data_IF_065382858040
#
_entry.id   IF_065382858040
#
_cell.length_a   1.000
_cell.length_b   1.000
_cell.length_c   1.000
_cell.angle_alpha   90.00
_cell.angle_beta   90.00
_cell.angle_gamma   90.00
#
_symmetry.space_group_name_H-M   'P 1'
#
loop_
_entity.id
_entity.type
_entity.pdbx_description
1 polymer ?
#
# COMPACT_ATOMS: atom_id res chain seq x y z
N UNK A 1 15.47 7.54 -8.81
CA UNK A 1 16.52 6.74 -8.21
C UNK A 1 16.09 5.97 -6.85
N UNK A 2 15.78 5.16 -6.35
CA UNK A 2 15.76 4.14 -5.01
C UNK A 2 16.79 3.46 -4.98
N UNK A 3 16.76 3.29 -3.41
CA UNK A 3 17.55 2.44 -2.64
C UNK A 3 17.03 1.53 -2.19
N UNK A 4 17.60 -0.05 -2.25
CA UNK A 4 16.71 -0.69 -1.33
C UNK A 4 16.58 -0.42 0.06
N UNK A 5 15.76 -1.23 1.25
CA UNK A 5 15.58 -0.80 2.61
C UNK A 5 15.71 1.04 2.59
N UNK A 6 15.25 1.80 2.17
CA UNK A 6 15.31 3.13 2.55
C UNK A 6 13.35 3.69 2.51
N UNK A 7 13.90 4.68 3.28
CA UNK A 7 11.95 5.33 3.59
C UNK A 7 12.42 6.52 2.94
N UNK A 8 11.15 6.73 1.66
CA UNK A 8 10.82 8.10 1.12
C UNK A 8 9.44 9.03 1.41
N UNK A 9 9.46 9.60 0.67
CA UNK A 9 7.76 10.59 0.08
C UNK A 9 7.44 11.28 -1.29
N UNK A 10 6.89 11.81 -1.67
CA UNK A 10 6.43 12.41 -2.46
C UNK A 10 5.18 13.18 -2.58
N UNK A 11 5.29 14.33 -3.14
CA UNK A 11 3.65 14.94 -3.80
C UNK A 11 2.70 14.58 -4.20
N UNK A 12 3.25 13.13 -4.37
CA UNK A 12 1.99 12.59 -5.22
C UNK A 12 1.68 11.09 -4.52
N UNK A 13 -0.02 11.13 -4.50
CA UNK A 13 -0.54 9.64 -3.64
C UNK A 13 -0.26 8.20 -4.33
N UNK A 14 0.28 8.55 -5.57
CA UNK A 14 0.74 6.87 -6.67
C UNK A 14 2.37 6.65 -5.89
N UNK A 15 2.90 7.82 -4.95
CA UNK A 15 4.37 7.61 -5.05
C UNK A 15 4.45 6.06 -3.75
N UNK A 16 4.53 5.46 -4.58
CA UNK A 16 4.23 3.55 -4.09
C UNK A 16 5.81 3.35 -4.37
N UNK A 17 6.78 3.17 -3.35
CA UNK A 17 7.77 2.63 -3.90
C UNK A 17 7.91 0.56 -4.26
N UNK A 18 8.40 0.41 -5.54
CA UNK A 18 8.65 -0.94 -5.72
C UNK A 18 9.05 -1.59 -4.47
N UNK A 19 10.24 -1.10 -4.10
CA UNK A 19 11.43 -1.20 -3.08
C UNK A 19 11.64 -0.21 -2.36
N UNK A 20 12.00 -0.65 -1.37
CA UNK A 20 11.79 0.32 0.15
C UNK A 20 10.07 0.35 0.54
N UNK A 21 9.93 1.65 1.26
CA UNK A 21 8.91 2.00 1.62
C UNK A 21 8.65 3.65 1.53
N UNK A 22 8.07 3.68 0.52
CA UNK A 22 7.15 5.29 0.87
C UNK A 22 6.09 5.72 1.65
N UNK A 23 5.64 7.15 1.98
CA UNK A 23 4.43 7.34 2.98
C UNK A 23 4.04 8.80 1.95
N UNK A 24 3.59 8.87 0.88
CA UNK A 24 2.57 9.95 0.17
C UNK A 24 2.56 11.32 1.50
N UNK A 25 2.83 12.46 1.23
CA UNK A 25 2.13 13.11 2.14
C UNK A 25 1.79 14.60 0.72
N UNK A 26 1.07 15.46 1.73
CA UNK A 26 0.96 16.79 1.05
C UNK A 26 1.87 17.10 0.65
N UNK A 27 2.06 18.73 -0.31
CA UNK A 27 2.84 19.68 -0.70
C UNK A 27 3.44 19.98 0.52
N UNK A 28 3.04 20.48 1.45
CA UNK A 28 3.74 21.60 2.63
C UNK A 28 4.64 20.16 3.35
N UNK A 29 4.36 19.37 3.51
CA UNK A 29 4.78 17.95 4.06
C UNK A 29 6.28 17.42 3.41
N UNK A 30 5.94 17.33 2.17
CA UNK A 30 6.91 17.17 1.21
C UNK A 30 7.95 18.42 1.08
N UNK A 31 7.87 19.82 1.29
CA UNK A 31 8.99 20.87 0.77
C UNK A 31 9.83 20.75 2.48
N UNK A 32 8.68 20.47 3.73
CA UNK A 32 9.23 20.49 4.58
C UNK A 32 10.41 18.92 4.90
N UNK A 33 10.11 18.07 4.89
CA UNK A 33 10.69 16.63 4.54
C UNK A 33 12.23 17.55 3.54
N UNK A 34 11.97 17.97 2.65
CA UNK A 34 13.18 18.03 1.29
C UNK A 34 13.87 18.97 2.65
N UNK A 35 13.55 20.01 3.15
CA UNK A 35 14.53 21.31 3.56
C UNK A 35 15.34 20.42 5.04
N UNK A 36 14.69 19.31 5.89
CA UNK A 36 14.71 19.19 7.34
C UNK A 36 15.54 17.84 6.74
N UNK A 37 14.94 16.94 5.97
CA UNK A 37 15.91 15.37 5.77
C UNK A 37 14.95 14.49 6.55
N UNK A 38 14.39 14.83 7.06
CA UNK A 38 13.34 14.04 8.21
C UNK A 38 12.04 14.03 8.34
N UNK A 39 11.74 12.69 8.41
CA UNK A 39 10.02 13.31 8.81
C UNK A 39 9.41 12.61 9.80
N UNK A 40 8.59 13.39 10.84
CA UNK A 40 7.63 12.65 12.10
C UNK A 40 6.36 11.43 11.18
N UNK A 41 6.21 10.26 11.61
CA UNK A 41 5.49 9.36 11.08
C UNK A 41 5.26 8.57 12.58
N UNK A 42 3.78 8.70 12.74
CA UNK A 42 3.11 7.91 13.68
C UNK A 42 3.46 6.21 13.00
N UNK A 43 4.18 5.09 13.73
CA UNK A 43 4.28 3.65 13.01
C UNK A 43 2.27 3.53 12.88
N UNK A 44 2.09 2.87 11.63
CA UNK A 44 0.80 2.18 11.42
C UNK A 44 0.72 1.03 11.76
N UNK A 45 -0.21 0.49 11.74
CA UNK A 45 -0.79 -1.04 12.06
C UNK A 45 -0.30 -1.62 10.47
N UNK A 46 -0.06 -2.52 10.91
CA UNK A 46 0.69 -3.46 9.29
C UNK A 46 -0.80 -4.71 9.28
N UNK A 47 -0.71 -4.73 7.79
CA UNK A 47 -2.00 -5.35 7.26
C UNK A 47 -1.14 -6.66 6.16
N UNK A 48 -1.48 -7.49 6.32
CA UNK A 48 -0.45 -8.99 6.10
C UNK A 48 -1.48 -9.38 4.59
N UNK A 49 -1.37 -9.38 3.31
CA UNK A 49 -1.71 -9.62 2.61
C UNK A 49 -0.72 -11.18 1.50
N UNK A 50 -1.29 -12.34 2.08
CA UNK A 50 -0.36 -13.71 1.24
C UNK A 50 -0.91 -13.86 0.58
N UNK A 51 -0.60 -14.30 -1.14
CA UNK A 51 -0.86 -15.07 -1.94
C UNK A 51 -0.28 -16.52 -1.42
N UNK A 52 -0.79 -17.59 -2.41
CA UNK A 52 -0.75 -18.95 -1.89
C UNK A 52 -1.08 -19.72 -3.73
N UNK A 53 0.06 -20.71 -3.37
CA UNK A 53 -0.75 -21.00 -5.34
C UNK A 53 0.02 -20.93 -6.53
N UNK A 54 -0.67 -21.10 -7.24
CA UNK A 54 0.28 -21.17 -8.68
C UNK A 54 -0.76 -20.15 -10.14
N UNK A 55 -0.20 -18.89 -10.37
CA UNK A 55 -1.24 -18.68 -11.30
C UNK A 55 -1.58 -19.22 -12.26
N UNK A 56 -3.00 -19.06 -12.52
CA UNK A 56 -3.88 -19.88 -13.52
C UNK A 56 -3.56 -19.47 -14.77
N UNK A 57 -3.64 -20.13 -16.12
CA UNK A 57 -3.41 -19.93 -17.27
C UNK A 57 -4.14 -18.33 -17.93
N UNK A 58 -3.95 -17.30 -18.24
CA UNK A 58 -4.52 -16.14 -18.72
C UNK A 58 -5.40 -15.10 -17.67
N UNK A 59 -4.57 -15.36 -16.20
CA UNK A 59 -4.71 -14.08 -15.05
C UNK A 59 -3.45 -13.46 -15.05
N UNK A 60 -3.49 -12.25 -15.28
CA UNK A 60 -2.25 -11.51 -15.19
C UNK A 60 -2.12 -10.40 -13.54
N UNK A 61 -0.94 -9.86 -13.53
CA UNK A 61 -0.68 -9.16 -12.21
C UNK A 61 -1.69 -8.15 -11.47
N UNK A 62 -2.46 -7.86 -13.11
CA UNK A 62 -3.37 -6.79 -12.71
C UNK A 62 -4.64 -7.38 -11.95
N UNK A 63 -5.31 -8.62 -12.15
CA UNK A 63 -6.02 -9.56 -11.68
C UNK A 63 -5.91 -9.59 -10.79
N UNK A 64 -4.75 -10.02 -9.73
CA UNK A 64 -4.01 -10.25 -8.51
C UNK A 64 -4.35 -8.85 -7.47
N UNK A 65 -4.17 -7.63 -8.51
CA UNK A 65 -4.40 -6.44 -7.86
C UNK A 65 -5.59 -6.18 -7.33
N UNK A 66 -6.74 -6.73 -8.18
CA UNK A 66 -8.33 -6.51 -8.07
C UNK A 66 -8.84 -7.37 -7.37
N UNK A 67 -8.04 -8.48 -6.87
CA UNK A 67 -8.07 -9.71 -6.23
C UNK A 67 -8.53 -9.46 -4.47
N UNK A 68 -7.59 -8.34 -4.27
CA UNK A 68 -7.14 -8.11 -2.76
C UNK A 68 -8.38 -7.27 -2.45
N UNK A 69 -8.82 -6.15 -2.79
CA UNK A 69 -10.54 -5.47 -2.40
C UNK A 69 -11.53 -6.67 -2.69
N UNK A 70 -11.90 -7.06 -3.96
CA UNK A 70 -12.73 -8.41 -4.02
C UNK A 70 -12.63 -9.37 -2.79
N UNK A 71 -11.69 -9.89 -2.78
CA UNK A 71 -11.80 -10.90 -0.99
C UNK A 71 -12.00 -10.24 0.08
N UNK A 72 -11.13 -8.83 0.09
CA UNK A 72 -11.43 -8.24 1.40
C UNK A 72 -13.10 -7.75 1.53
N UNK A 73 -13.72 -7.38 0.31
CA UNK A 73 -15.39 -7.59 0.46
C UNK A 73 -16.48 -8.64 0.91
N UNK A 74 -15.43 -9.91 0.16
CA UNK A 74 -16.43 -11.42 0.68
C UNK A 74 -15.74 -11.79 2.10
N UNK A 75 -14.90 -11.14 2.52
CA UNK A 75 -14.93 -11.05 4.20
C UNK A 75 -15.13 -10.72 5.24
N UNK A 76 -16.05 -9.53 4.73
CA UNK A 76 -16.68 -8.64 5.41
C UNK A 76 -15.93 -7.26 5.91
N UNK A 77 -14.45 -7.32 5.09
CA UNK A 77 -13.30 -6.55 5.82
C UNK A 77 -13.69 -5.14 5.20
N UNK A 78 -14.06 -4.92 3.60
CA UNK A 78 -14.22 -3.65 3.19
C UNK A 78 -15.85 -3.36 2.29
N UNK A 79 -16.18 -2.93 2.81
CA UNK A 79 -18.14 -2.34 2.63
C UNK A 79 -17.85 -1.04 0.96
N UNK A 80 -18.33 -1.53 -0.18
CA UNK A 80 -18.77 -0.65 -1.24
C UNK A 80 -19.50 0.47 -0.78
N UNK A 81 -20.26 0.65 0.39
CA UNK A 81 -21.39 1.83 0.65
C UNK A 81 -20.47 2.94 1.09
N UNK A 82 -20.92 4.09 0.94
CA UNK A 82 -19.90 5.77 1.06
C UNK A 82 -19.90 5.23 2.90
N UNK A 83 -21.39 5.31 3.18
CA UNK A 83 -21.88 5.90 4.73
C UNK A 83 -21.61 4.21 5.43
N UNK A 84 -21.22 4.59 6.51
CA UNK A 84 -20.37 3.67 7.61
C UNK A 84 -19.40 2.99 7.11
N UNK A 85 -18.35 3.40 5.65
CA UNK A 85 -17.53 2.41 4.99
C UNK A 85 -16.41 1.78 5.85
N UNK A 86 -16.50 -0.07 5.81
CA UNK A 86 -15.95 -0.45 6.56
C UNK A 86 -14.32 -0.58 5.79
N UNK A 87 -13.30 0.00 6.20
CA UNK A 87 -11.95 -0.25 5.01
C UNK A 87 -10.70 -1.04 6.04
N UNK A 88 -10.26 -2.16 5.96
CA UNK A 88 -9.29 -2.38 6.77
C UNK A 88 -8.09 -1.81 6.54
N UNK A 89 -7.98 -1.48 4.85
CA UNK A 89 -6.84 -0.47 4.70
C UNK A 89 -6.33 0.68 5.13
N UNK A 90 -7.60 1.31 5.62
CA UNK A 90 -7.47 2.92 5.94
C UNK A 90 -6.17 2.82 6.92
N UNK A 91 -5.23 3.78 6.72
CA UNK A 91 -4.49 4.39 7.60
C UNK A 91 -3.49 3.00 8.11
N UNK A 92 -3.56 2.23 7.39
CA UNK A 92 -2.61 0.77 7.21
C UNK A 92 -1.45 0.49 6.63
N UNK A 93 0.04 -0.04 6.90
CA UNK A 93 0.78 -0.50 6.12
C UNK A 93 0.00 -1.94 5.40
N UNK A 94 0.27 -1.72 4.29
CA UNK A 94 0.17 -2.73 3.17
C UNK A 94 0.95 -3.74 2.97
N UNK A 95 0.90 -5.19 3.74
CA UNK A 95 2.27 -5.60 3.06
C UNK A 95 1.74 -7.26 2.48
N UNK A 96 2.74 -7.38 1.06
CA UNK A 96 2.30 -8.49 -0.28
C UNK A 96 3.46 -9.59 0.29
N UNK A 97 3.28 -10.92 0.46
CA UNK A 97 3.88 -11.82 -0.10
C UNK A 97 3.27 -12.76 -0.67
N UNK A 98 4.08 -13.59 -1.35
CA UNK A 98 3.66 -14.84 -2.08
C UNK A 98 3.63 -14.54 -3.20
N UNK A 99 3.63 -13.87 -3.73
CA UNK A 99 4.22 -13.52 -5.27
C UNK A 99 5.33 -14.15 -5.54
N UNK A 100 5.72 -14.92 -6.09
CA UNK A 100 7.08 -16.14 -6.49
C UNK A 100 7.88 -14.49 -7.52
N UNK A 101 9.23 -14.92 -7.67
CA UNK A 101 10.36 -14.62 -8.15
C UNK A 101 9.37 -14.42 -9.89
#
# INVERSE_FOLDING_TARGET
>A
MLLPDTVGTGGDSHTRFPIGISFPAGSGLVAFVHQLVYCLLICQNRFLVRFSGTMQTGITLRDLVNAIPYVAIQQGLLTVEKTNKKNIFSGRILEIEGLGD
#
